data_IF_899169177944
#
_entry.id   IF_899169177944
#
_cell.length_a   1.000
_cell.length_b   1.000
_cell.length_c   1.000
_cell.angle_alpha   90.00
_cell.angle_beta   90.00
_cell.angle_gamma   90.00
#
_symmetry.space_group_name_H-M   'P 1'
#
loop_
_entity.id
_entity.type
_entity.pdbx_description
1 polymer ?
#
# COMPACT_ATOMS: atom_id res chain seq x y z
N UNK A 1 -2.94 1.14 -17.72
CA UNK A 1 -3.57 0.10 -17.21
C UNK A 1 -5.24 0.40 -16.07
N UNK A 2 -6.07 -0.26 -16.43
CA UNK A 2 -7.03 0.04 -15.63
C UNK A 2 -6.80 -0.82 -14.95
N UNK A 3 -7.21 -0.94 -13.58
CA UNK A 3 -7.08 -1.83 -12.58
C UNK A 3 -8.04 -3.35 -12.88
N UNK A 4 -7.23 -4.57 -12.31
CA UNK A 4 -8.27 -5.48 -12.77
C UNK A 4 -9.66 -5.11 -11.68
N UNK A 5 -10.87 -5.79 -12.31
CA UNK A 5 -12.06 -5.90 -11.72
C UNK A 5 -11.81 -6.37 -10.48
N UNK A 6 -12.51 -5.71 -9.44
CA UNK A 6 -12.54 -6.96 -8.30
C UNK A 6 -14.26 -7.44 -7.97
N UNK A 7 -14.17 -8.84 -8.22
CA UNK A 7 -15.53 -9.46 -8.16
C UNK A 7 -16.19 -10.28 -7.25
N UNK A 8 -15.16 -10.66 -6.42
CA UNK A 8 -14.50 -11.53 -5.01
C UNK A 8 -13.72 -11.30 -3.94
N UNK A 9 -14.09 -11.48 -2.86
CA UNK A 9 -12.83 -12.09 -1.71
C UNK A 9 -11.39 -11.55 -2.10
N UNK A 10 -10.69 -13.11 -2.74
CA UNK A 10 -10.28 -13.16 -3.23
C UNK A 10 -9.47 -12.43 -4.14
N UNK A 11 -10.49 -11.68 -5.03
CA UNK A 11 -10.21 -10.97 -5.71
C UNK A 11 -9.58 -9.15 -5.00
N UNK A 12 -10.20 -9.03 -4.03
CA UNK A 12 -9.61 -8.23 -2.89
C UNK A 12 -8.57 -8.48 -2.37
N UNK A 13 -8.09 -9.25 -2.16
CA UNK A 13 -6.96 -9.47 -1.67
C UNK A 13 -5.80 -9.79 -2.63
N UNK A 14 -6.30 -10.16 -3.59
CA UNK A 14 -5.52 -10.71 -5.13
C UNK A 14 -5.09 -9.67 -5.36
N UNK A 15 -6.09 -8.41 -5.12
CA UNK A 15 -6.11 -6.77 -5.68
C UNK A 15 -5.21 -6.13 -4.82
N UNK A 16 -5.21 -6.60 -3.71
CA UNK A 16 -4.18 -5.68 -2.56
C UNK A 16 -2.86 -6.18 -3.21
N UNK A 17 -2.97 -7.69 -3.28
CA UNK A 17 -1.52 -8.10 -3.84
C UNK A 17 -1.14 -7.46 -5.03
N UNK A 18 -1.98 -7.26 -5.90
CA UNK A 18 -1.17 -6.74 -7.15
C UNK A 18 -1.10 -5.14 -7.08
N UNK A 19 -1.25 -4.92 -5.77
CA UNK A 19 -0.94 -3.19 -5.74
C UNK A 19 0.98 -3.18 -5.16
N UNK A 20 0.74 -4.82 -4.39
CA UNK A 20 1.91 -4.27 -3.60
C UNK A 20 2.84 -4.66 -4.71
N UNK A 21 2.62 -5.51 -5.87
CA UNK A 21 3.61 -5.70 -6.92
C UNK A 21 3.58 -4.48 -8.01
N UNK A 22 2.80 -4.15 -7.86
CA UNK A 22 2.73 -2.56 -8.71
C UNK A 22 3.76 -1.55 -7.75
N UNK A 23 3.28 -1.09 -6.59
CA UNK A 23 4.17 -0.36 -5.49
C UNK A 23 5.78 -0.95 -5.73
N UNK A 24 6.28 -2.59 -5.66
CA UNK A 24 7.62 -2.86 -6.01
C UNK A 24 7.92 -2.13 -7.54
N UNK A 25 7.11 -2.51 -8.29
CA UNK A 25 7.70 -2.01 -9.99
C UNK A 25 8.05 -0.58 -9.81
N UNK A 26 7.05 0.46 -9.30
CA UNK A 26 7.43 1.93 -9.16
C UNK A 26 8.89 1.87 -8.66
N UNK A 27 8.51 1.37 -7.52
CA UNK A 27 10.35 1.88 -6.34
C UNK A 27 11.31 0.97 -7.70
N UNK A 28 11.63 0.34 -8.11
CA UNK A 28 11.99 -0.13 -9.31
C UNK A 28 12.47 0.68 -10.58
N UNK A 29 11.27 1.43 -11.11
CA UNK A 29 11.01 2.42 -11.95
C UNK A 29 12.01 3.93 -11.68
N UNK A 30 11.46 4.10 -10.57
CA UNK A 30 12.05 5.29 -9.63
C UNK A 30 13.52 5.75 -9.45
N UNK A 31 13.95 3.99 -9.09
CA UNK A 31 15.29 4.30 -8.90
C UNK A 31 16.09 3.99 -9.95
N UNK A 32 15.78 3.33 -10.83
CA UNK A 32 16.42 2.85 -12.79
C UNK A 32 16.43 3.92 -13.59
N UNK A 33 15.36 4.82 -13.08
CA UNK A 33 14.70 6.43 -14.35
C UNK A 33 16.22 7.02 -14.60
N UNK A 34 16.22 6.84 -16.17
CA UNK A 34 17.08 7.48 -16.77
C UNK A 34 18.22 9.03 -16.47
N UNK A 35 17.11 9.50 -16.37
CA UNK A 35 17.10 11.67 -15.78
C UNK A 35 16.12 11.59 -14.41
N UNK A 36 16.37 13.27 -14.11
CA UNK A 36 15.89 13.57 -13.11
C UNK A 36 14.50 13.94 -13.50
N UNK A 37 14.05 14.41 -14.19
CA UNK A 37 12.38 14.44 -15.26
C UNK A 37 11.77 13.10 -15.22
N UNK A 38 12.14 11.52 -15.13
CA UNK A 38 11.87 10.51 -15.68
C UNK A 38 11.52 10.14 -14.08
N UNK A 39 12.70 10.38 -13.43
CA UNK A 39 12.53 9.95 -11.85
C UNK A 39 11.05 10.46 -11.61
N UNK A 40 10.87 12.03 -11.37
CA UNK A 40 10.26 12.81 -10.61
C UNK A 40 8.62 12.23 -11.31
N UNK A 41 8.54 11.60 -11.96
CA UNK A 41 7.21 11.34 -12.89
C UNK A 41 7.12 9.93 -12.28
N UNK A 42 7.94 8.86 -11.94
CA UNK A 42 7.53 7.53 -11.46
C UNK A 42 8.11 7.96 -9.88
N UNK A 43 8.84 8.64 -9.54
CA UNK A 43 7.98 9.40 -8.21
C UNK A 43 6.41 9.55 -7.04
N UNK A 44 6.34 10.44 -8.33
CA UNK A 44 4.70 11.09 -8.03
C UNK A 44 4.02 9.51 -7.91
N UNK A 45 3.98 8.90 -9.42
CA UNK A 45 3.48 8.00 -9.70
C UNK A 45 3.04 6.86 -8.08
N UNK A 46 4.75 6.53 -8.11
CA UNK A 46 4.51 5.80 -6.41
C UNK A 46 4.05 6.15 -5.45
N UNK A 47 4.54 7.76 -4.88
CA UNK A 47 3.77 8.48 -3.97
C UNK A 47 2.28 8.38 -4.26
N UNK A 48 1.36 8.45 -5.10
CA UNK A 48 -0.16 8.19 -5.69
C UNK A 48 -0.34 6.92 -5.05
N UNK A 49 0.16 5.75 -5.47
CA UNK A 49 -0.07 4.38 -5.35
C UNK A 49 0.23 4.62 -4.13
N UNK A 50 1.15 4.75 -3.14
CA UNK A 50 1.09 4.31 -1.48
C UNK A 50 -0.41 4.94 -0.95
N UNK A 51 -0.25 6.55 -1.04
CA UNK A 51 -1.60 7.16 -0.78
C UNK A 51 -2.99 6.57 -1.06
N UNK A 52 -3.22 5.59 -1.91
CA UNK A 52 -4.49 5.37 -2.51
C UNK A 52 -4.65 3.77 -1.62
N UNK A 53 -3.06 2.61 -1.94
CA UNK A 53 -3.53 1.83 -1.22
C UNK A 53 -3.72 1.48 0.14
N UNK A 54 -2.72 2.66 0.83
CA UNK A 54 -2.97 2.46 2.55
C UNK A 54 -4.50 3.38 3.00
N UNK A 55 -5.04 4.02 2.14
CA UNK A 55 -6.51 4.23 2.28
C UNK A 55 -7.22 3.54 2.27
N UNK A 56 -7.33 2.34 1.17
CA UNK A 56 -7.81 1.35 0.97
C UNK A 56 -7.73 0.29 2.52
N UNK A 57 -6.14 0.01 2.73
CA UNK A 57 -5.99 -0.71 4.15
C UNK A 57 -7.02 0.42 5.00
N UNK A 58 -6.63 1.53 5.48
CA UNK A 58 -7.07 2.32 6.66
C UNK A 58 -8.73 2.72 6.72
N UNK A 59 -9.16 2.69 5.60
CA UNK A 59 -10.77 2.84 5.62
C UNK A 59 -11.62 1.49 5.75
N UNK A 60 -10.94 0.53 5.02
CA UNK A 60 -11.85 -0.66 4.27
C UNK A 60 -11.45 -1.95 5.50
N UNK A 61 -9.76 -2.69 4.98
CA UNK A 61 -8.99 -4.02 5.31
C UNK A 61 -8.84 -3.65 7.22
N UNK A 62 -8.33 -3.06 7.93
CA UNK A 62 -7.92 -2.72 9.44
C UNK A 62 -9.47 -2.63 9.91
N UNK A 63 -10.28 -1.97 9.87
CA UNK A 63 -11.58 -2.44 10.19
C UNK A 63 -12.34 -3.06 10.52
N UNK A 64 -12.12 -3.86 9.08
CA UNK A 64 -12.64 -5.04 9.27
C UNK A 64 -11.93 -7.15 9.96
N UNK A 65 -10.79 -6.52 9.77
CA UNK A 65 -9.88 -7.24 10.43
C UNK A 65 -10.03 -6.98 12.09
N UNK A 66 -9.92 -6.20 12.78
CA UNK A 66 -10.23 -5.81 14.45
C UNK A 66 -11.45 -6.33 14.46
N UNK A 67 -12.71 -6.18 13.77
CA UNK A 67 -13.81 -6.74 14.09
C UNK A 67 -14.03 -7.86 13.89
N UNK A 68 -13.72 -8.76 12.74
CA UNK A 68 -13.54 -10.11 12.57
C UNK A 68 -12.84 -11.04 13.36
N UNK A 69 -10.79 -10.94 13.33
CA UNK A 69 -10.22 -11.62 13.67
C UNK A 69 -10.05 -11.67 15.07
N UNK A 70 -9.85 -12.84 15.59
CA UNK A 70 -9.27 -12.81 16.98
C UNK A 70 -7.72 -12.21 17.33
N UNK A 71 -7.61 -10.76 18.24
CA UNK A 71 -6.25 -10.47 17.62
C UNK A 71 -6.07 -9.68 17.09
N UNK A 72 -7.06 -9.23 16.05
CA UNK A 72 -6.92 -8.19 14.82
C UNK A 72 -6.98 -6.92 15.58
N UNK A 73 -6.79 -6.50 16.52
CA UNK A 73 -6.44 -5.12 17.41
C UNK A 73 -4.62 -5.27 17.14
N UNK A 74 -4.20 -6.47 17.66
CA UNK A 74 -2.49 -6.42 18.15
C UNK A 74 -2.00 -6.22 16.01
N UNK A 75 -2.62 -7.10 15.60
CA UNK A 75 -2.38 -7.04 14.03
C UNK A 75 -2.18 -6.22 13.23
N UNK A 76 -3.36 -5.15 13.34
CA UNK A 76 -3.80 -4.11 13.17
C UNK A 76 -2.54 -2.56 13.29
N UNK A 77 -2.38 -2.73 14.75
CA UNK A 77 -1.66 -2.02 15.24
C UNK A 77 -0.55 -1.80 15.03
N UNK A 78 0.00 -2.98 14.79
CA UNK A 78 1.70 -3.27 14.18
C UNK A 78 1.85 -2.55 12.59
N UNK A 79 0.88 -3.26 12.21
CA UNK A 79 0.67 -2.49 10.63
C UNK A 79 0.55 -1.06 10.28
N UNK A 80 -0.43 -0.13 11.15
CA UNK A 80 -0.29 1.16 11.19
C UNK A 80 1.17 2.42 12.00
N UNK A 81 1.80 0.84 12.66
CA UNK A 81 2.87 1.97 12.81
C UNK A 81 4.05 1.89 11.81
N UNK A 82 4.06 0.16 11.19
CA UNK A 82 4.75 0.45 9.83
C UNK A 82 4.48 1.51 9.02
N UNK A 83 2.92 1.43 8.74
CA UNK A 83 2.63 3.11 7.50
C UNK A 83 2.85 4.02 8.35
N UNK A 84 3.00 4.57 9.06
CA UNK A 84 3.22 5.87 10.44
C UNK A 84 5.10 5.89 9.68
N UNK A 85 5.76 4.85 9.88
CA UNK A 85 7.01 5.10 9.78
C UNK A 85 7.59 4.99 8.56
N UNK A 86 6.77 4.53 7.80
CA UNK A 86 6.80 4.73 6.28
C UNK A 86 6.29 5.98 5.74
N UNK A 87 5.45 6.64 5.96
CA UNK A 87 5.22 7.95 6.22
C UNK A 87 6.46 9.11 6.24
N UNK A 88 6.26 8.71 7.37
CA UNK A 88 7.52 9.41 8.20
C UNK A 88 9.01 9.40 7.09
N UNK A 89 9.30 8.65 6.78
CA UNK A 89 10.14 8.39 5.40
C UNK A 89 10.24 8.95 4.04
N UNK A 90 8.59 8.65 3.40
CA UNK A 90 8.49 9.36 2.18
C UNK A 90 8.57 10.78 2.44
N UNK A 91 7.93 11.49 3.43
CA UNK A 91 8.04 13.19 3.81
C UNK A 91 9.56 13.87 4.35
N UNK A 92 10.21 12.95 4.22
CA UNK A 92 11.73 13.08 4.58
C UNK A 92 12.38 13.41 3.42
N UNK A 93 11.89 12.22 2.61
CA UNK A 93 12.55 12.07 0.98
C UNK A 93 11.67 13.08 -0.05
N UNK A 94 10.70 13.48 0.25
CA UNK A 94 10.01 14.86 -0.73
C UNK A 94 10.91 16.04 -0.80
N UNK A 95 11.44 16.35 0.73
CA UNK A 95 12.76 17.40 0.90
C UNK A 95 13.91 17.57 0.00
N UNK A 96 14.11 16.03 -0.56
CA UNK A 96 15.44 15.97 -0.89
C UNK A 96 15.81 16.24 -2.61
N UNK A 97 16.94 16.94 -2.93
CA UNK A 97 16.78 16.76 -4.48
C UNK A 97 16.74 15.51 -5.17
N UNK A 98 15.80 15.42 -6.28
CA UNK A 98 15.28 14.06 -6.99
C UNK A 98 16.19 13.34 -7.25
N UNK A 99 17.62 14.36 -7.67
CA UNK A 99 19.11 13.59 -8.32
C UNK A 99 20.17 13.44 -7.75
N UNK A 100 20.15 13.60 -6.06
CA UNK A 100 20.90 13.20 -5.16
C UNK A 100 21.25 11.90 -4.80
N UNK A 101 22.24 12.09 -3.83
CA UNK A 101 22.30 10.42 -3.90
C UNK A 101 21.72 10.14 -2.52
N UNK A 102 21.24 11.26 -1.76
CA UNK A 102 20.86 11.40 -0.49
C UNK A 102 19.29 10.67 -0.72
N UNK A 103 18.66 11.50 -1.65
CA UNK A 103 17.32 10.61 -2.42
C UNK A 103 16.73 9.39 -2.63
N UNK A 104 18.27 8.75 -3.35
CA UNK A 104 18.57 7.55 -3.96
C UNK A 104 18.98 6.39 -2.15
N UNK A 105 19.22 7.08 -1.42
CA UNK A 105 19.71 6.16 -0.26
C UNK A 105 18.20 5.93 0.46
N UNK A 106 17.74 7.25 0.50
CA UNK A 106 16.47 7.24 1.53
C UNK A 106 15.22 6.40 0.94
N UNK A 107 15.40 6.70 -0.59
CA UNK A 107 14.59 5.94 -1.38
C UNK A 107 14.24 4.23 -0.97
N UNK A 108 15.51 4.20 -1.48
CA UNK A 108 16.13 2.25 -0.59
C UNK A 108 15.85 2.06 0.42
N UNK A 109 16.14 3.06 1.23
CA UNK A 109 15.31 2.47 2.88
C UNK A 109 13.36 2.52 3.11
N UNK A 110 12.83 3.61 2.31
CA UNK A 110 11.78 3.70 1.93
C UNK A 110 11.24 2.16 1.48
N UNK A 111 11.83 1.87 0.37
CA UNK A 111 11.44 0.69 -0.74
C UNK A 111 11.28 -0.69 0.88
N UNK A 112 12.84 -0.94 1.62
CA UNK A 112 12.74 -1.49 2.20
C UNK A 112 11.91 -1.87 3.26
N UNK A 113 11.05 -0.81 3.98
CA UNK A 113 10.21 -0.31 4.69
C UNK A 113 8.70 -1.12 4.51
N UNK A 114 8.47 -0.47 3.26
CA UNK A 114 7.02 -0.65 2.25
C UNK A 114 6.99 -2.02 2.12
N UNK A 115 7.98 -2.66 1.18
CA UNK A 115 8.08 -4.26 1.26
C UNK A 115 8.22 -5.38 2.19
N UNK A 116 8.71 -4.96 3.74
CA UNK A 116 8.34 -5.45 5.17
C UNK A 116 7.25 -5.71 5.23
N UNK A 117 6.75 -4.20 5.21
CA UNK A 117 5.03 -3.55 5.32
C UNK A 117 4.26 -4.69 4.57
N UNK A 118 4.36 -5.19 3.66
CA UNK A 118 3.61 -5.33 2.38
C UNK A 118 3.65 -7.23 2.88
N UNK A 119 4.55 -7.51 3.26
CA UNK A 119 4.98 -9.23 3.28
C UNK A 119 4.28 -9.56 4.77
N UNK A 120 4.34 -8.38 5.68
CA UNK A 120 3.37 -8.78 6.66
C UNK A 120 1.89 -8.69 7.10
N UNK A 121 1.63 -7.57 6.01
CA UNK A 121 -0.13 -7.65 5.48
C UNK A 121 -0.15 -8.99 4.91
N UNK A 122 0.52 -9.54 3.79
CA UNK A 122 0.26 -10.63 3.28
C UNK A 122 0.11 -11.82 3.88
N UNK A 123 0.59 -12.12 5.13
CA UNK A 123 1.23 -13.14 5.63
C UNK A 123 0.37 -13.05 7.18
N UNK A 124 -0.04 -12.03 7.63
CA UNK A 124 -0.63 -11.60 9.03
C UNK A 124 -1.74 -11.21 8.83
N UNK A 125 -2.21 -10.38 8.20
CA UNK A 125 -3.43 -9.87 8.33
C UNK A 125 -4.32 -10.10 7.20
N UNK A 126 -4.05 -10.23 5.94
CA UNK A 126 -4.77 -10.63 4.56
C UNK A 126 -4.83 -12.59 5.01
N UNK A 127 -4.25 -13.06 5.20
CA UNK A 127 -4.54 -14.68 5.37
C UNK A 127 -5.43 -14.86 6.59
N UNK A 128 -5.65 -13.75 7.75
CA UNK A 128 -6.90 -14.07 8.71
C UNK A 128 -7.92 -13.07 8.25
N UNK A 129 -8.08 -12.38 7.37
CA UNK A 129 -9.04 -12.03 6.93
C UNK A 129 -10.09 -13.05 6.32
N UNK A 130 -9.09 -13.62 5.08
CA UNK A 130 -9.51 -14.39 4.12
C UNK A 130 -9.84 -15.62 4.96
N UNK A 131 -9.56 -15.90 6.12
CA UNK A 131 -10.32 -16.88 6.91
C UNK A 131 -11.35 -16.73 7.79
N UNK A 132 -11.37 -15.34 8.18
CA UNK A 132 -12.71 -14.80 9.22
C UNK A 132 -13.96 -14.56 8.41
N UNK A 133 -13.96 -14.00 6.63
CA UNK A 133 -15.34 -13.28 6.25
C UNK A 133 -15.67 -14.52 5.11
N UNK A 134 -16.82 -14.19 5.18
CA UNK A 134 -17.57 -14.62 4.08
C UNK A 134 -17.69 -14.41 2.70
N UNK A 135 -17.78 -14.72 1.66
CA UNK A 135 -17.63 -14.70 0.38
C UNK A 135 -18.53 -13.58 -0.08
N UNK A 136 -20.18 -13.43 0.53
CA UNK A 136 -21.38 -12.31 0.39
C UNK A 136 -20.19 -11.02 1.36
N UNK A 137 -19.11 -11.32 2.42
CA UNK A 137 -18.85 -9.58 2.77
C UNK A 137 -17.53 -9.36 2.73
N UNK A 138 -17.13 -10.08 1.52
CA UNK A 138 -16.27 -10.04 0.90
C UNK A 138 -16.44 -9.48 -0.34
N UNK A 139 -17.49 -9.41 -1.05
CA UNK A 139 -17.81 -8.96 -2.53
C UNK A 139 -18.06 -7.24 -1.82
N UNK A 140 -18.40 -7.41 -0.88
CA UNK A 140 -18.61 -5.59 -0.37
C UNK A 140 -17.89 -5.07 0.53
N UNK A 141 -16.36 -5.32 0.77
CA UNK A 141 -15.44 -4.73 0.57
C UNK A 141 -14.70 -4.85 -0.79
N UNK A 142 -14.79 -5.32 -1.44
CA UNK A 142 -14.11 -4.76 -2.83
C UNK A 142 -14.90 -3.20 -2.68
N UNK A 143 -16.19 -3.69 -3.33
CA UNK A 143 -16.64 -2.46 -3.70
C UNK A 143 -16.76 -1.20 -2.77
N UNK A 144 -16.22 -1.13 -1.31
CA UNK A 144 -15.59 -0.36 -0.23
C UNK A 144 -13.93 -0.26 -0.45
N UNK A 145 -13.10 -0.84 -0.88
CA UNK A 145 -11.79 -0.83 -1.40
C UNK A 145 -11.76 0.38 -2.83
N UNK A 146 -12.56 0.18 -3.79
CA UNK A 146 -13.32 0.70 -4.70
C UNK A 146 -13.33 2.58 -4.90
N UNK A 147 -14.14 2.25 -3.68
CA UNK A 147 -14.67 3.76 -2.93
C UNK A 147 -13.98 4.12 -2.38
N UNK A 148 -13.22 3.55 -0.98
CA UNK A 148 -12.09 4.31 -0.89
C UNK A 148 -10.72 4.80 -1.66
N UNK A 149 -10.05 4.02 -2.81
CA UNK A 149 -9.42 4.81 -3.59
C UNK A 149 -10.01 6.03 -4.37
N UNK A 150 -10.80 6.15 -4.20
CA UNK A 150 -11.17 6.91 -5.56
C UNK A 150 -11.33 8.67 -4.45
N UNK A 151 -11.36 8.09 -3.65
CA UNK A 151 -11.52 9.77 -2.58
C UNK A 151 -10.47 9.38 -1.62
N UNK A 152 -9.03 8.82 -2.32
CA UNK A 152 -8.08 8.86 -1.68
C UNK A 152 -7.39 10.16 -2.26
N UNK A 153 -6.11 10.83 -1.20
CA UNK A 153 -5.56 11.76 -1.54
C UNK A 153 -4.49 11.18 -2.60
N UNK A 154 -4.07 12.27 -2.88
CA UNK A 154 -2.60 11.91 -4.18
C UNK A 154 -1.65 12.23 -3.24
N UNK A 155 -1.08 11.88 -2.47
CA UNK A 155 -0.24 12.03 -1.53
C UNK A 155 -0.56 11.64 -0.29
N UNK A 156 0.24 10.62 0.74
CA UNK A 156 0.14 9.70 2.15
C UNK A 156 0.07 11.49 3.18
#
# INVERSE_FOLDING_TARGET
MSAPAIASAKDVVDYLKSQHETIRSLFIETLDAPDAATRKEAFTRLRTMLAVHETAEEMVVHPRVRRKVEGGDAIVDERLAEEHDAKVLLRDIEQLPIDSADFTKALVHLQAAVLTHAEHEEELEFSELEDAVSDDELAKLADAVEIAERIAPTHP
#
